data_IF_396571082928
#
_entry.id   IF_396571082928
#
_cell.length_a   1.000
_cell.length_b   1.000
_cell.length_c   1.000
_cell.angle_alpha   90.00
_cell.angle_beta   90.00
_cell.angle_gamma   90.00
#
_symmetry.space_group_name_H-M   'P 1'
#
loop_
_entity.id
_entity.type
_entity.pdbx_description
1 polymer ?
#
# COMPACT_ATOMS: atom_id res chain seq x y z
N UNK A 1 12.20 -20.15 4.61
CA UNK A 1 11.10 -19.47 4.11
C UNK A 1 9.65 -19.97 5.06
N UNK A 2 9.19 -18.30 5.25
CA UNK A 2 7.92 -17.77 6.71
C UNK A 2 6.70 -17.57 5.60
N UNK A 3 5.95 -18.67 5.83
CA UNK A 3 4.37 -18.50 5.36
C UNK A 3 3.34 -18.19 6.54
N UNK A 4 3.03 -16.90 6.31
CA UNK A 4 1.86 -16.86 7.44
C UNK A 4 0.15 -17.54 6.95
N UNK A 5 0.04 -17.94 7.93
CA UNK A 5 -1.59 -18.60 7.56
C UNK A 5 -2.96 -18.63 7.91
N UNK A 6 -3.51 -18.59 6.86
CA UNK A 6 -5.62 -17.96 6.89
C UNK A 6 -6.13 -19.02 8.08
N UNK A 7 -7.29 -19.35 7.73
CA UNK A 7 -8.26 -20.03 8.38
C UNK A 7 -7.88 -21.99 7.64
N UNK A 8 -8.13 -22.77 8.25
CA UNK A 8 -8.40 -22.88 9.28
C UNK A 8 -7.49 -22.86 10.58
N UNK A 9 -6.31 -23.25 9.59
CA UNK A 9 -5.23 -23.47 10.90
C UNK A 9 -4.32 -22.34 11.73
N UNK A 10 -4.49 -21.12 10.95
CA UNK A 10 -3.57 -19.83 11.76
C UNK A 10 -2.53 -19.98 11.81
N UNK A 11 -1.74 -18.84 12.02
CA UNK A 11 0.05 -19.06 13.00
C UNK A 11 0.84 -19.25 11.53
N UNK A 12 1.49 -19.28 11.60
CA UNK A 12 2.78 -19.21 10.36
C UNK A 12 3.85 -20.65 10.55
N UNK A 13 3.95 -20.92 9.31
CA UNK A 13 4.18 -22.10 8.82
C UNK A 13 6.07 -21.20 8.43
N UNK A 14 6.76 -21.89 9.35
CA UNK A 14 8.28 -22.29 9.27
C UNK A 14 9.17 -23.36 8.31
N UNK A 15 9.47 -23.17 7.10
CA UNK A 15 10.46 -23.95 6.33
C UNK A 15 12.00 -23.76 6.57
N UNK A 16 12.63 -24.48 7.28
CA UNK A 16 14.33 -24.30 6.95
C UNK A 16 14.19 -26.05 6.57
N UNK A 17 15.85 -25.51 5.48
CA UNK A 17 16.62 -26.54 5.02
C UNK A 17 17.44 -27.41 5.38
N UNK A 18 16.97 -28.92 5.83
CA UNK A 18 18.17 -29.73 6.22
C UNK A 18 18.21 -30.97 5.67
N UNK A 19 19.34 -30.93 4.60
CA UNK A 19 20.38 -31.51 3.82
C UNK A 19 19.52 -31.08 2.62
N UNK A 20 18.99 -32.02 1.61
CA UNK A 20 17.94 -32.30 0.76
C UNK A 20 16.60 -32.26 0.80
N UNK A 21 16.26 -32.21 2.01
CA UNK A 21 15.00 -32.05 2.58
C UNK A 21 13.99 -30.46 3.47
N UNK A 22 13.07 -30.35 3.05
CA UNK A 22 12.59 -29.12 4.29
C UNK A 22 11.74 -29.82 5.27
N UNK A 23 12.53 -29.24 6.03
CA UNK A 23 11.30 -29.54 7.58
C UNK A 23 10.11 -28.27 7.50
N UNK A 24 9.19 -28.45 8.37
CA UNK A 24 8.55 -27.79 8.77
C UNK A 24 8.03 -27.74 10.16
N UNK A 25 7.69 -26.11 10.77
CA UNK A 25 7.24 -26.12 11.66
C UNK A 25 6.42 -25.01 11.91
N UNK A 26 5.07 -25.34 12.37
CA UNK A 26 4.14 -24.60 12.83
C UNK A 26 4.55 -23.96 14.15
N UNK A 27 4.11 -22.46 14.33
CA UNK A 27 4.44 -21.60 15.33
C UNK A 27 2.98 -20.86 15.08
N UNK A 28 2.12 -21.32 16.44
CA UNK A 28 0.69 -20.29 17.05
C UNK A 28 0.96 -19.39 16.88
N UNK A 29 0.36 -18.26 16.61
CA UNK A 29 0.11 -16.68 16.90
C UNK A 29 -1.06 -16.52 17.00
N UNK A 30 -2.01 -17.75 17.79
CA UNK A 30 -3.07 -17.06 18.37
C UNK A 30 -4.32 -17.29 17.68
N UNK A 31 -5.19 -17.18 17.96
CA UNK A 31 -6.78 -16.88 17.22
C UNK A 31 -6.99 -16.71 15.77
N UNK A 32 -6.52 -15.45 15.82
CA UNK A 32 -6.49 -14.25 14.68
C UNK A 32 -5.54 -15.32 13.83
N UNK A 33 -6.51 -14.95 12.55
CA UNK A 33 -5.92 -15.79 10.86
C UNK A 33 -4.86 -14.51 10.72
N UNK A 34 -4.07 -15.23 9.95
CA UNK A 34 -3.29 -13.74 9.13
C UNK A 34 -3.67 -14.07 7.31
N UNK A 35 -3.35 -12.47 6.93
CA UNK A 35 -4.15 -12.28 5.73
C UNK A 35 -2.89 -11.88 4.94
N UNK A 36 -2.14 -10.94 5.25
CA UNK A 36 -1.44 -10.63 4.96
C UNK A 36 -0.07 -10.68 5.27
N UNK A 37 1.08 -10.59 4.95
CA UNK A 37 2.82 -10.43 5.12
C UNK A 37 3.42 -9.54 4.37
N UNK A 38 4.68 -9.14 5.18
CA UNK A 38 5.60 -8.14 4.49
C UNK A 38 6.95 -8.27 4.72
N UNK A 39 8.16 -8.55 4.06
CA UNK A 39 9.52 -8.28 4.84
C UNK A 39 10.41 -9.32 4.02
N UNK A 40 11.76 -8.28 4.19
CA UNK A 40 12.98 -8.88 3.81
C UNK A 40 13.77 -9.10 4.36
N UNK A 41 13.85 -8.22 5.82
CA UNK A 41 15.16 -8.16 7.49
C UNK A 41 14.50 -8.50 8.55
N UNK A 42 13.18 -8.17 8.45
CA UNK A 42 12.25 -8.64 9.25
C UNK A 42 10.86 -9.19 9.00
N UNK A 43 10.19 -10.07 9.36
CA UNK A 43 8.58 -10.56 8.54
C UNK A 43 7.61 -9.82 9.52
N UNK A 44 6.28 -9.28 9.15
CA UNK A 44 5.38 -8.81 9.58
C UNK A 44 4.24 -9.22 8.95
N UNK A 45 3.00 -9.66 10.30
CA UNK A 45 1.76 -10.70 9.59
C UNK A 45 0.58 -9.73 9.93
N UNK A 46 -0.04 -9.00 8.88
CA UNK A 46 -0.96 -8.48 9.10
C UNK A 46 -2.58 -9.74 9.60
N UNK A 47 -3.25 -9.10 10.40
CA UNK A 47 -4.46 -10.50 11.18
C UNK A 47 -5.82 -9.35 10.73
N UNK A 48 -6.57 -10.56 10.85
CA UNK A 48 -8.43 -10.41 10.39
C UNK A 48 -8.83 -9.81 11.48
N UNK A 49 -8.23 -9.83 12.61
CA UNK A 49 -8.48 -8.26 14.08
C UNK A 49 -7.88 -7.20 13.89
N UNK A 50 -6.99 -6.70 12.97
CA UNK A 50 -6.04 -5.83 12.71
C UNK A 50 -4.94 -5.52 13.75
N UNK A 51 -4.79 -6.45 14.54
CA UNK A 51 -3.25 -6.87 14.62
C UNK A 51 -2.06 -6.83 14.04
N UNK A 52 -1.02 -6.70 14.41
CA UNK A 52 0.32 -7.13 13.42
C UNK A 52 0.98 -7.86 14.50
N UNK A 53 1.75 -9.14 13.85
CA UNK A 53 2.83 -10.08 14.71
C UNK A 53 4.49 -9.09 13.97
N UNK A 54 5.11 -9.33 14.23
CA UNK A 54 6.56 -8.85 13.70
C UNK A 54 7.09 -10.44 14.59
N UNK A 55 8.00 -11.49 13.48
CA UNK A 55 8.79 -12.30 13.55
C UNK A 55 10.53 -11.77 13.40
N UNK A 56 10.75 -11.56 14.83
CA UNK A 56 12.40 -11.49 15.06
C UNK A 56 13.31 -12.14 14.53
N UNK A 57 14.37 -11.70 14.24
CA UNK A 57 15.85 -12.86 13.93
C UNK A 57 15.87 -13.91 14.52
N UNK A 58 15.72 -13.98 15.91
CA UNK A 58 15.36 -15.29 16.68
C UNK A 58 14.19 -16.15 16.58
N UNK A 59 13.13 -15.83 15.50
CA UNK A 59 12.47 -16.30 14.94
C UNK A 59 10.87 -16.53 16.17
N UNK A 60 10.70 -15.60 16.89
CA UNK A 60 9.97 -15.29 17.90
C UNK A 60 8.66 -14.58 17.29
N UNK A 61 7.46 -14.61 17.65
CA UNK A 61 6.64 -13.61 17.48
C UNK A 61 6.66 -12.91 18.43
N UNK A 62 6.33 -11.23 18.16
CA UNK A 62 6.62 -10.10 18.93
C UNK A 62 5.20 -9.67 18.11
N UNK A 63 3.94 -9.29 19.21
CA UNK A 63 2.60 -9.10 18.62
C UNK A 63 2.94 -7.15 19.08
N UNK A 64 2.55 -5.91 18.01
CA UNK A 64 2.89 -5.20 18.14
C UNK A 64 1.34 -4.39 18.59
N UNK A 65 1.40 -3.59 19.20
CA UNK A 65 0.53 -2.20 19.47
C UNK A 65 -0.82 -2.66 18.98
N UNK A 66 -2.16 -2.74 19.17
CA UNK A 66 -3.15 -2.70 18.38
C UNK A 66 -3.10 -1.21 17.49
N UNK A 67 -2.98 -1.52 16.20
CA UNK A 67 -3.02 -0.36 15.42
C UNK A 67 -4.73 -0.03 14.85
N UNK A 68 -5.22 -1.17 14.48
CA UNK A 68 -6.80 -0.95 13.68
C UNK A 68 -7.53 -2.09 14.35
N UNK A 69 -8.47 -2.38 14.54
CA UNK A 69 -9.82 -3.68 14.68
C UNK A 69 -10.38 -3.71 13.26
N UNK A 70 -9.85 -2.99 11.53
CA UNK A 70 -10.49 -3.61 10.95
C UNK A 70 -9.31 -4.99 10.29
N UNK A 71 -10.02 -5.63 9.41
CA UNK A 71 -9.00 -6.98 8.80
C UNK A 71 -7.78 -5.85 7.95
N UNK A 72 -6.92 -6.58 8.48
CA UNK A 72 -5.47 -5.93 7.48
C UNK A 72 -5.20 -6.97 6.42
N UNK A 73 -5.62 -5.81 4.95
CA UNK A 73 -5.65 -6.59 3.58
C UNK A 73 -4.59 -6.99 3.14
N UNK A 74 -3.42 -5.92 2.97
CA UNK A 74 -2.33 -5.46 2.88
C UNK A 74 -1.12 -4.60 3.65
N UNK A 75 0.18 -4.97 3.36
CA UNK A 75 0.84 -4.34 3.91
C UNK A 75 2.45 -3.89 3.22
N UNK A 76 3.22 -2.73 2.96
CA UNK A 76 4.29 -2.70 2.26
C UNK A 76 5.22 -2.59 4.01
N UNK A 77 6.26 -2.47 3.80
CA UNK A 77 7.06 -2.23 4.68
C UNK A 77 8.30 -1.32 3.74
N UNK A 78 8.61 0.09 4.30
CA UNK A 78 9.99 0.72 3.67
C UNK A 78 10.80 0.53 5.36
N UNK A 79 11.93 1.30 4.51
CA UNK A 79 13.17 1.59 6.03
C UNK A 79 12.62 1.91 7.15
N UNK A 80 11.84 3.02 7.20
CA UNK A 80 11.27 3.91 8.32
C UNK A 80 9.63 3.01 8.57
N UNK A 81 9.05 3.57 7.63
CA UNK A 81 8.32 2.83 7.83
C UNK A 81 6.94 1.71 7.29
N UNK A 82 5.57 1.43 8.05
CA UNK A 82 4.88 0.59 7.74
C UNK A 82 3.15 1.28 7.22
N UNK A 83 3.33 0.29 5.76
CA UNK A 83 2.24 1.49 5.48
C UNK A 83 0.87 0.01 5.58
N UNK A 84 0.04 0.07 5.62
CA UNK A 84 -0.95 -0.48 6.01
C UNK A 84 -2.40 0.01 5.29
N UNK A 85 -3.59 -1.47 4.55
CA UNK A 85 -4.54 -1.05 3.76
C UNK A 85 -5.42 -2.08 4.58
N UNK A 86 -6.72 -1.71 5.06
CA UNK A 86 -7.91 -2.42 5.73
C UNK A 86 -8.97 -2.39 4.69
N UNK A 87 -9.72 -3.56 4.95
CA UNK A 87 -11.14 -4.07 4.65
C UNK A 87 -12.15 -2.88 4.65
N UNK A 88 -11.87 -1.97 5.29
CA UNK A 88 -12.79 -0.97 5.46
C UNK A 88 -12.30 0.14 4.52
N UNK A 89 -10.97 0.31 4.13
CA UNK A 89 -10.51 1.23 3.43
C UNK A 89 -9.78 2.00 4.13
N UNK A 90 -9.36 1.87 5.48
CA UNK A 90 -8.50 2.75 6.35
C UNK A 90 -7.02 2.54 5.97
N UNK A 91 -6.52 3.56 5.12
CA UNK A 91 -5.11 3.59 4.97
C UNK A 91 -4.26 3.74 5.26
N UNK A 92 -3.44 3.57 6.16
CA UNK A 92 -2.78 3.87 7.92
C UNK A 92 -1.14 4.03 7.80
N UNK A 93 -0.14 4.92 8.16
CA UNK A 93 1.22 4.88 8.16
C UNK A 93 1.72 4.37 9.46
N UNK A 94 2.53 3.84 9.87
CA UNK A 94 2.44 3.17 11.57
C UNK A 94 4.21 3.63 10.80
N UNK A 95 4.75 4.40 12.10
CA UNK A 95 5.90 4.54 12.35
C UNK A 95 6.33 5.17 13.70
N UNK A 96 7.41 4.66 14.02
CA UNK A 96 8.06 5.45 15.27
C UNK A 96 6.95 5.03 16.40
N UNK A 97 6.63 3.75 16.72
CA UNK A 97 5.99 2.69 17.40
C UNK A 97 4.67 3.49 17.95
N UNK A 98 4.42 4.59 16.36
CA UNK A 98 2.77 5.19 16.41
C UNK A 98 2.21 5.40 14.87
N UNK A 99 0.81 5.57 15.14
CA UNK A 99 -0.10 5.64 14.16
C UNK A 99 0.65 7.43 13.30
N UNK A 100 1.32 7.62 12.17
CA UNK A 100 1.52 8.65 12.32
C UNK A 100 0.93 9.69 11.26
N UNK A 101 0.36 8.75 10.41
CA UNK A 101 -1.76 9.33 9.89
C UNK A 101 -2.17 8.09 9.75
N UNK A 102 -3.56 8.41 9.61
CA UNK A 102 -4.64 7.37 9.28
C UNK A 102 -5.92 8.02 8.34
N UNK A 103 -6.26 7.65 7.08
CA UNK A 103 -7.17 8.56 6.20
C UNK A 103 -8.37 7.45 5.89
N UNK A 104 -9.45 7.93 4.83
CA UNK A 104 -10.06 6.52 4.74
C UNK A 104 -10.49 6.80 3.32
N UNK A 105 -10.15 5.62 2.38
CA UNK A 105 -10.83 5.73 1.11
C UNK A 105 -11.96 5.09 0.60
N UNK A 106 -12.61 4.89 1.86
CA UNK A 106 -14.33 4.56 1.14
C UNK A 106 -14.42 3.50 0.88
N UNK A 107 -13.33 2.34 0.54
CA UNK A 107 -13.43 1.15 -0.13
C UNK A 107 -12.32 0.15 0.48
N UNK A 108 -12.84 -1.23 0.44
CA UNK A 108 -11.31 -2.14 0.84
C UNK A 108 -10.16 -1.70 -0.21
N UNK A 109 -9.01 -1.57 0.52
CA UNK A 109 -7.38 -1.57 0.12
C UNK A 109 -7.51 -3.06 -0.25
N UNK A 110 -7.13 -3.06 -1.60
CA UNK A 110 -6.24 -4.27 -1.82
C UNK A 110 -4.92 -4.22 -2.29
N UNK A 111 -4.13 -3.11 -2.54
CA UNK A 111 -3.01 -3.37 -3.06
C UNK A 111 -2.06 -1.88 -2.15
N UNK A 112 -1.14 -1.85 -2.46
CA UNK A 112 0.13 -1.12 -1.91
C UNK A 112 1.49 -1.03 -2.15
N UNK A 113 1.30 -0.02 -3.28
CA UNK A 113 3.00 -0.24 -3.92
C UNK A 113 4.07 1.14 -3.90
N UNK A 114 4.90 1.06 -3.03
CA UNK A 114 5.35 2.45 -2.70
C UNK A 114 6.09 2.68 -4.21
N UNK A 115 6.37 3.87 -4.68
CA UNK A 115 6.17 4.49 -5.91
C UNK A 115 8.08 5.25 -5.39
N UNK A 116 8.19 5.69 -4.95
CA UNK A 116 9.73 6.35 -4.73
C UNK A 116 9.43 6.61 -3.04
N UNK A 117 10.34 7.65 -2.03
CA UNK A 117 10.44 7.49 -0.92
C UNK A 117 9.51 8.30 -0.19
N UNK A 118 8.63 8.91 -1.00
CA UNK A 118 8.07 10.10 -0.47
C UNK A 118 6.18 9.69 -0.74
N UNK A 119 6.15 8.75 -1.84
CA UNK A 119 4.96 8.49 -2.18
C UNK A 119 4.58 6.91 -2.54
N UNK A 120 3.49 6.55 -2.66
CA UNK A 120 2.95 5.16 -2.45
C UNK A 120 1.51 5.54 -3.02
N UNK A 121 1.32 4.27 -3.94
CA UNK A 121 0.02 3.60 -4.53
C UNK A 121 -0.53 2.93 -3.50
N UNK A 122 -2.31 3.84 -3.26
CA UNK A 122 -3.09 2.63 -2.67
C UNK A 122 -4.25 2.29 -3.73
N UNK A 123 -4.88 0.83 -3.87
CA UNK A 123 -5.68 0.70 -4.76
C UNK A 123 -6.98 0.01 -3.83
N UNK A 124 -8.28 0.61 -4.22
CA UNK A 124 -9.79 0.07 -3.55
C UNK A 124 -10.33 -0.25 -4.51
N UNK A 125 -11.09 -1.06 -3.84
CA UNK A 125 -12.38 -1.93 -5.28
C UNK A 125 -13.65 -1.72 -4.25
N UNK A 126 -14.65 -0.95 -4.94
CA UNK A 126 -15.85 -1.11 -4.26
C UNK A 126 -16.56 -2.21 -4.58
N UNK A 127 -16.40 -3.12 -5.11
CA UNK A 127 -17.45 -3.98 -5.78
C UNK A 127 -17.89 -4.10 -7.21
N UNK A 128 -17.49 -2.67 -7.62
CA UNK A 128 -18.23 -1.99 -9.09
C UNK A 128 -17.13 -1.38 -9.81
N UNK A 129 -16.00 -0.33 -8.97
CA UNK A 129 -15.15 0.32 -9.39
C UNK A 129 -13.82 0.30 -9.08
N UNK A 130 -12.67 0.16 -9.42
CA UNK A 130 -11.95 0.24 -8.83
C UNK A 130 -11.19 2.03 -8.49
N UNK A 131 -10.45 2.21 -8.04
CA UNK A 131 -9.95 3.63 -7.55
C UNK A 131 -8.10 3.39 -7.86
N UNK A 132 -7.64 3.96 -8.01
CA UNK A 132 -6.00 3.92 -7.29
C UNK A 132 -5.57 5.71 -7.11
N UNK A 133 -5.25 5.65 -5.95
CA UNK A 133 -4.47 6.74 -5.31
C UNK A 133 -3.12 6.84 -5.08
N UNK A 134 -2.90 7.65 -5.37
CA UNK A 134 -1.22 8.25 -5.08
C UNK A 134 -1.31 9.13 -4.01
N UNK A 135 -0.83 8.65 -2.44
CA UNK A 135 -0.53 9.35 -1.42
C UNK A 135 0.70 9.75 -1.15
N UNK A 136 1.03 11.26 -1.04
CA UNK A 136 2.23 11.49 0.28
C UNK A 136 2.04 10.48 1.02
N UNK A 137 3.76 9.99 1.49
CA UNK A 137 3.84 8.56 2.46
C UNK A 137 4.05 9.17 4.07
N UNK A 138 4.41 10.63 3.65
CA UNK A 138 4.41 10.88 5.18
C UNK A 138 3.38 11.84 5.74
N UNK A 139 2.29 12.23 4.77
CA UNK A 139 1.40 13.07 5.74
C UNK A 139 -0.05 12.56 5.58
N UNK A 140 -0.09 11.42 4.61
CA UNK A 140 -1.27 10.76 3.87
C UNK A 140 -2.14 11.76 2.92
N UNK A 141 -1.62 12.51 2.52
CA UNK A 141 -2.43 13.26 1.42
C UNK A 141 -2.45 12.92 0.30
N UNK A 142 -3.60 12.76 -0.43
CA UNK A 142 -4.03 12.01 -1.53
C UNK A 142 -3.58 13.34 -2.74
N UNK A 143 -2.33 12.93 -3.24
CA UNK A 143 -1.98 13.95 -4.10
C UNK A 143 -2.88 13.74 -5.85
N UNK A 144 -3.09 12.33 -5.80
CA UNK A 144 -3.93 12.54 -7.10
C UNK A 144 -4.70 11.05 -6.99
N UNK A 145 -5.24 10.80 -7.67
CA UNK A 145 -6.74 9.73 -7.86
C UNK A 145 -6.74 9.06 -9.69
N UNK A 146 -6.77 8.11 -9.98
CA UNK A 146 -7.61 7.58 -10.90
C UNK A 146 -8.74 6.37 -11.00
N UNK A 147 -9.96 6.63 -11.48
CA UNK A 147 -11.00 5.88 -11.23
C UNK A 147 -10.53 4.81 -12.60
N UNK A 148 -10.54 3.54 -11.87
CA UNK A 148 -10.26 2.43 -13.00
C UNK A 148 -11.55 1.92 -13.34
N UNK A 149 -12.01 1.45 -14.54
CA UNK A 149 -13.35 0.86 -15.24
C UNK A 149 -12.67 -0.92 -14.83
N UNK A 150 -12.12 -1.51 -14.48
CA UNK A 150 -11.65 -2.75 -13.88
C UNK A 150 -11.20 -2.71 -12.62
N UNK A 151 -10.64 -4.17 -12.13
CA UNK A 151 -10.90 -3.83 -10.72
C UNK A 151 -8.75 -4.62 -10.84
N UNK A 152 -8.33 -3.69 -10.18
CA UNK A 152 -6.84 -4.20 -9.94
C UNK A 152 -6.14 -5.13 -9.54
N UNK A 153 -5.64 -5.36 -9.87
CA UNK A 153 -4.91 -7.07 -9.35
C UNK A 153 -4.00 -6.74 -9.06
N UNK A 154 -2.83 -6.62 -9.71
CA UNK A 154 -1.24 -6.48 -9.50
C UNK A 154 -0.67 -4.92 -9.80
N UNK A 155 0.07 -4.66 -8.89
CA UNK A 155 0.97 -3.31 -9.25
C UNK A 155 2.28 -3.47 -8.71
N UNK A 156 3.03 -2.81 -9.87
CA UNK A 156 5.05 -2.93 -9.50
C UNK A 156 5.25 -1.87 -9.97
N UNK A 157 6.69 -1.66 -9.57
CA UNK A 157 7.37 -0.09 -9.16
C UNK A 157 8.86 -1.07 -9.92
N UNK A 158 9.46 -0.33 -11.39
CA UNK A 158 10.66 -0.90 -11.71
C UNK A 158 11.23 0.09 -12.24
N UNK A 159 12.09 0.41 -12.10
CA UNK A 159 13.03 1.08 -13.40
C UNK A 159 12.24 2.48 -13.56
N UNK A 160 12.06 3.43 -12.38
CA UNK A 160 11.06 4.62 -12.89
C UNK A 160 9.63 4.50 -13.62
N UNK A 161 9.04 3.22 -13.34
CA UNK A 161 8.02 3.09 -14.03
C UNK A 161 6.68 2.31 -13.15
N UNK A 162 5.72 2.71 -13.39
CA UNK A 162 4.81 2.26 -12.52
C UNK A 162 3.54 1.43 -13.55
N UNK A 163 3.83 0.11 -13.23
CA UNK A 163 2.97 -0.54 -13.98
C UNK A 163 1.54 -1.31 -13.39
N UNK A 164 0.39 -1.22 -13.73
CA UNK A 164 -0.77 -1.71 -13.05
C UNK A 164 -1.53 -2.57 -13.54
N UNK A 165 -1.74 -3.91 -13.23
CA UNK A 165 -2.77 -4.94 -14.27
C UNK A 165 -3.68 -5.12 -13.74
N UNK A 166 -5.04 -5.10 -14.31
CA UNK A 166 -6.48 -5.28 -14.44
C UNK A 166 -7.17 -6.56 -14.88
N UNK A 167 -8.15 -6.63 -14.26
CA UNK A 167 -8.55 -7.97 -14.31
C UNK A 167 -9.14 -8.68 -15.65
N UNK A 168 -9.79 -7.73 -16.41
CA UNK A 168 -9.76 -7.18 -18.01
C UNK A 168 -8.57 -7.56 -19.18
N UNK A 169 -7.00 -7.71 -18.27
CA UNK A 169 -6.02 -7.86 -19.15
C UNK A 169 -5.81 -6.51 -19.37
N UNK A 170 -6.15 -5.86 -19.37
CA UNK A 170 -5.48 -4.17 -19.51
C UNK A 170 -4.38 -3.97 -18.69
N UNK A 171 -3.28 -3.00 -18.90
CA UNK A 171 -2.34 -2.51 -18.20
C UNK A 171 -2.26 -1.23 -18.39
N UNK A 172 -2.31 -0.73 -17.57
CA UNK A 172 -1.40 0.84 -16.96
C UNK A 172 -0.24 1.48 -16.78
N UNK A 173 0.83 1.97 -17.40
CA UNK A 173 2.04 2.04 -17.53
C UNK A 173 2.06 3.40 -17.43
N UNK A 174 2.76 4.14 -15.99
CA UNK A 174 3.08 5.56 -15.73
C UNK A 174 4.89 5.64 -15.57
N UNK A 175 5.46 6.19 -16.49
CA UNK A 175 6.90 6.81 -16.26
C UNK A 175 6.59 7.88 -14.89
N UNK A 176 7.33 7.63 -13.84
CA UNK A 176 7.09 8.52 -12.80
C UNK A 176 7.55 9.77 -12.31
N UNK A 177 8.84 9.86 -13.20
CA UNK A 177 9.37 11.57 -13.62
C UNK A 177 8.23 12.35 -14.52
N UNK A 178 7.55 12.05 -15.49
CA UNK A 178 6.94 12.18 -16.10
C UNK A 178 5.68 12.46 -15.53
N UNK A 179 5.13 11.71 -14.80
CA UNK A 179 3.93 11.72 -13.55
C UNK A 179 4.21 12.62 -12.64
N UNK A 180 5.51 13.00 -12.01
CA UNK A 180 5.56 13.53 -11.14
C UNK A 180 6.15 15.10 -11.30
N UNK A 181 6.56 15.20 -12.80
CA UNK A 181 6.12 16.44 -13.22
C UNK A 181 4.89 16.85 -13.71
N UNK A 182 3.97 16.24 -13.92
CA UNK A 182 2.58 16.89 -14.46
C UNK A 182 1.87 16.85 -13.29
N UNK A 183 2.04 16.73 -12.32
CA UNK A 183 1.67 16.43 -10.94
C UNK A 183 2.11 18.28 -10.80
N UNK A 184 3.28 18.33 -11.00
CA UNK A 184 3.67 19.50 -10.15
C UNK A 184 3.64 20.51 -10.97
N UNK A 185 3.17 20.66 -12.31
CA UNK A 185 3.05 21.65 -13.25
C UNK A 185 1.33 21.96 -12.91
N UNK A 186 0.85 21.01 -12.50
CA UNK A 186 -1.01 21.22 -12.47
C UNK A 186 -1.43 22.40 -12.31
N UNK A 187 -2.04 23.15 -12.77
CA UNK A 187 -1.88 24.53 -11.91
C UNK A 187 -2.75 24.54 -10.72
N UNK A 188 -2.61 25.11 -9.45
CA UNK A 188 -3.40 25.48 -8.16
C UNK A 188 -3.96 26.10 -9.08
N UNK A 189 -5.10 25.82 -8.43
CA UNK A 189 -6.51 26.05 -9.11
C UNK A 189 -7.18 27.66 -8.27
N UNK A 190 -6.37 28.57 -8.84
CA UNK A 190 -7.47 29.65 -9.38
C UNK A 190 -6.49 30.76 -9.75
N UNK A 191 -7.63 31.47 -10.87
CA UNK A 191 -6.53 32.88 -11.80
C UNK A 191 -6.11 32.51 -12.74
N UNK A 192 -5.98 31.84 -13.75
CA UNK A 192 -5.69 31.66 -15.19
C UNK A 192 -6.09 32.47 -15.97
N UNK A 193 -7.71 32.45 -16.20
CA UNK A 193 -8.50 33.34 -16.92
C UNK A 193 -8.39 35.03 -16.87
N UNK A 194 -7.47 35.49 -15.68
CA UNK A 194 -7.11 36.71 -15.82
C UNK A 194 -5.86 37.12 -16.83
N UNK A 195 -4.89 36.12 -16.22
CA UNK A 195 -3.48 36.38 -16.07
C UNK A 195 -3.10 36.40 -18.19
N UNK A 196 -4.25 35.02 -18.59
CA UNK A 196 -4.16 35.33 -19.82
C UNK A 196 -4.96 36.56 -20.86
N UNK A 197 -6.11 36.66 -20.00
CA UNK A 197 -7.10 38.19 -20.29
C UNK A 197 -6.12 39.01 -20.64
N UNK A 198 -5.14 39.24 -19.61
CA UNK A 198 -4.16 40.18 -19.57
C UNK A 198 -2.75 40.51 -20.39
N UNK A 199 -2.60 39.09 -20.24
CA UNK A 199 -1.35 38.78 -21.50
C UNK A 199 -1.63 39.33 -23.05
N UNK A 200 -2.96 38.66 -23.37
CA UNK A 200 -3.76 39.03 -24.86
C UNK A 200 -3.87 40.41 -24.95
N UNK A 201 -3.96 40.85 -23.69
CA UNK A 201 -4.11 42.81 -24.06
C UNK A 201 -3.24 43.48 -24.09
N UNK A 202 -1.95 42.71 -23.59
CA UNK A 202 -0.61 43.33 -23.94
C UNK A 202 0.03 43.58 -24.76
N UNK A 203 -0.23 42.35 -26.25
CA UNK A 203 -0.05 41.60 -27.35
C UNK A 203 -0.98 42.89 -28.23
N UNK A 204 -2.01 43.71 -28.02
CA UNK A 204 -2.78 44.56 -28.78
C UNK A 204 -2.11 46.24 -28.62
N UNK A 205 -1.18 46.62 -27.76
CA UNK A 205 0.11 47.88 -27.95
C UNK A 205 0.84 47.48 -29.11
#
# INVERSE_FOLDING_TARGET
IALGLGRPRGGLLHLKPDGDQLIDTHLDLGDSPVCCGTGQSEILLGHIDGGITGINIDGKPEPLPSITKETIECMVKDASRLLIGTSEGSAICYDNENISWSIDLEAEIENICISNRERAWFSTWSGRSGLISLLDSDSGEIITHLTLSARLRDIAVHEGFTVIGMDDGRLLVFENEMLARRIDSAPTGANNRSDLRDRLRALRK
#
